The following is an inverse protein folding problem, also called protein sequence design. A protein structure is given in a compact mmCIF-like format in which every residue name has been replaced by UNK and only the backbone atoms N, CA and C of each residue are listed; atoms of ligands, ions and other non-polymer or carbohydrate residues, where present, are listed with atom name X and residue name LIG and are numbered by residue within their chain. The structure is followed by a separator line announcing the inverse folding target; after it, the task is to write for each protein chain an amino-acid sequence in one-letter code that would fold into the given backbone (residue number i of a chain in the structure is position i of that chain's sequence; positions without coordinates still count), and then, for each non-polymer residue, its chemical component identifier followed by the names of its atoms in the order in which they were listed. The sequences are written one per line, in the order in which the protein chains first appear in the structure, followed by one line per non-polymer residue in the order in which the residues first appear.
data_IF_620423304887
#
_entry.id   IF_620423304887
#
_cell.length_a   1.000
_cell.length_b   1.000
_cell.length_c   1.000
_cell.angle_alpha   90.00
_cell.angle_beta   90.00
_cell.angle_gamma   90.00
#
_symmetry.space_group_name_H-M   'P 1'
#
loop_
_entity.id
_entity.type
_entity.pdbx_description
1 polymer ?
#
# COMPACT_ATOMS: atom_id res chain seq x y z
N UNK A 1 2.97 11.51 10.66
CA UNK A 1 2.03 10.57 10.28
C UNK A 1 0.95 11.11 9.66
N UNK A 2 0.23 10.48 8.52
CA UNK A 2 -0.75 10.80 7.99
C UNK A 2 -1.94 9.54 7.98
N UNK A 3 -3.04 9.84 8.82
CA UNK A 3 -4.74 8.98 8.54
C UNK A 3 -5.61 9.61 7.14
N UNK A 4 -5.68 8.09 6.34
CA UNK A 4 -6.54 8.62 5.33
C UNK A 4 -8.10 8.31 5.32
N UNK A 5 -8.95 8.44 5.00
CA UNK A 5 -10.37 7.79 5.55
C UNK A 5 -10.63 6.56 4.42
N UNK A 6 -11.74 5.67 4.86
CA UNK A 6 -12.11 4.41 4.29
C UNK A 6 -13.10 4.59 3.51
N UNK A 7 -14.03 5.57 3.58
CA UNK A 7 -15.38 5.52 2.85
C UNK A 7 -15.73 7.01 1.81
N UNK A 8 -15.53 6.82 0.59
CA UNK A 8 -15.78 7.77 -0.04
C UNK A 8 -15.56 9.44 -0.08
N UNK A 9 -14.52 9.25 0.50
CA UNK A 9 -13.75 10.84 1.31
C UNK A 9 -12.30 10.89 0.83
N UNK A 10 -11.70 12.31 0.29
CA UNK A 10 -10.35 12.67 0.46
C UNK A 10 -9.52 12.87 1.55
N UNK A 11 -10.46 12.82 2.37
CA UNK A 11 -10.38 13.71 3.94
C UNK A 11 -8.45 12.78 4.33
N UNK A 12 -7.76 13.93 5.27
CA UNK A 12 -6.51 12.97 6.07
C UNK A 12 -6.65 14.36 7.15
N UNK A 13 -5.81 13.01 7.83
CA UNK A 13 -5.87 13.57 9.51
C UNK A 13 -4.19 13.79 9.69
N UNK A 14 -3.07 14.47 9.89
CA UNK A 14 -2.30 15.05 10.51
C UNK A 14 -2.16 14.36 12.02
N UNK A 15 -0.81 13.61 11.97
CA UNK A 15 -0.41 13.29 13.25
C UNK A 15 1.27 13.81 13.23
N UNK A 16 0.92 14.14 15.26
CA UNK A 16 2.44 14.50 15.44
C UNK A 16 3.34 14.02 15.59
N UNK A 17 4.30 14.34 16.25
CA UNK A 17 5.63 13.70 17.09
C UNK A 17 5.28 13.07 17.95
N UNK A 18 4.24 13.88 19.29
CA UNK A 18 3.45 13.27 20.35
C UNK A 18 2.58 12.78 20.29
N UNK A 19 1.87 12.59 18.93
CA UNK A 19 0.56 11.30 18.80
C UNK A 19 -0.39 12.03 18.45
N UNK A 20 -0.15 13.07 19.06
CA UNK A 20 -1.83 14.33 18.81
C UNK A 20 -2.35 13.95 17.21
N UNK A 21 -3.63 13.77 17.30
CA UNK A 21 -4.20 13.45 15.81
C UNK A 21 -5.34 15.29 15.41
N UNK A 22 -4.82 15.72 14.13
CA UNK A 22 -5.33 17.03 14.14
C UNK A 22 -6.49 16.81 13.91
N UNK A 23 -7.43 17.55 13.49
CA UNK A 23 -9.04 17.32 13.18
C UNK A 23 -8.58 17.26 11.28
N UNK A 24 -9.77 17.15 10.48
CA UNK A 24 -9.58 16.73 9.28
C UNK A 24 -9.32 17.95 8.29
N UNK A 25 -8.31 17.62 7.63
CA UNK A 25 -7.89 18.41 6.44
C UNK A 25 -8.54 18.41 5.15
N UNK A 26 -9.10 19.29 4.40
CA UNK A 26 -10.13 19.55 3.17
C UNK A 26 -9.52 18.43 2.06
N UNK A 27 -9.52 17.72 2.11
CA UNK A 27 -9.73 16.36 0.96
C UNK A 27 -9.19 16.69 -0.25
N UNK A 28 -7.82 16.10 -0.85
CA UNK A 28 -7.34 16.60 -2.04
C UNK A 28 -7.72 15.57 -3.11
N UNK A 29 -7.28 15.55 -4.54
CA UNK A 29 -7.72 14.36 -5.33
C UNK A 29 -9.14 13.74 -5.00
N UNK A 30 -9.33 12.63 -5.96
CA UNK A 30 -9.99 11.67 -5.99
C UNK A 30 -10.59 10.85 -4.67
N UNK A 31 -11.73 11.19 -4.14
CA UNK A 31 -12.04 10.22 -3.05
C UNK A 31 -12.22 8.85 -3.52
N UNK A 32 -11.89 8.25 -2.53
CA UNK A 32 -11.77 6.62 -3.13
C UNK A 32 -11.12 5.51 -1.49
N UNK A 33 -11.75 4.28 -1.99
CA UNK A 33 -11.49 3.40 -0.89
C UNK A 33 -11.40 2.48 -0.97
N UNK A 34 -10.30 1.68 -0.15
CA UNK A 34 -9.59 0.13 -0.29
C UNK A 34 -8.28 0.53 -0.84
N UNK A 35 -8.14 1.39 -0.96
CA UNK A 35 -6.58 2.11 -1.42
C UNK A 35 -5.17 1.61 -0.13
N UNK A 36 -4.24 1.89 -0.88
CA UNK A 36 -2.88 1.64 0.24
C UNK A 36 -1.80 2.90 -0.04
N UNK A 37 -1.02 2.53 1.10
CA UNK A 37 -0.05 4.25 1.46
C UNK A 37 1.21 2.90 2.23
N UNK A 38 2.07 3.42 1.94
CA UNK A 38 3.38 3.52 2.66
C UNK A 38 4.81 4.77 2.78
N UNK A 39 5.30 5.07 3.33
CA UNK A 39 6.53 5.75 3.39
C UNK A 39 7.12 5.47 1.94
N UNK A 40 7.96 6.48 1.76
CA UNK A 40 8.66 6.38 0.95
C UNK A 40 9.88 7.82 0.94
N UNK A 41 11.37 7.75 0.07
CA UNK A 41 12.21 9.11 0.44
C UNK A 41 12.69 9.26 1.79
N UNK A 42 12.44 8.68 3.04
CA UNK A 42 12.64 8.53 4.48
C UNK A 42 12.02 9.81 5.51
N UNK A 43 11.14 10.67 4.28
CA UNK A 43 10.26 11.61 5.28
C UNK A 43 9.17 11.83 4.49
N UNK A 44 8.79 11.01 3.40
CA UNK A 44 7.52 11.28 2.73
C UNK A 44 6.55 10.30 3.02
N UNK A 45 5.50 10.24 1.87
CA UNK A 45 4.51 9.40 1.84
C UNK A 45 3.56 9.22 0.44
N UNK A 46 2.75 8.18 0.14
CA UNK A 46 2.24 7.82 -0.76
C UNK A 46 1.09 7.27 -0.37
N UNK A 47 -0.24 7.57 -1.10
CA UNK A 47 -1.42 7.05 -1.32
C UNK A 47 -1.46 6.27 -2.56
N UNK A 48 -2.05 5.39 -2.87
CA UNK A 48 -2.33 4.78 -4.11
C UNK A 48 -2.95 3.66 -4.59
N UNK A 49 -3.76 3.35 -5.86
CA UNK A 49 -4.75 3.00 -5.79
C UNK A 49 -5.94 2.87 -5.54
N UNK A 50 -6.63 1.67 -5.53
CA UNK A 50 -8.46 2.01 -5.01
C UNK A 50 -9.28 1.84 -5.69
N UNK A 51 -10.92 1.90 -5.51
CA UNK A 51 -11.80 2.04 -5.90
C UNK A 51 -12.42 3.22 -5.83
N UNK A 52 -13.14 4.03 -7.21
CA UNK A 52 -13.76 5.35 -7.20
C UNK A 52 -14.95 5.15 -7.20
N UNK A 53 -15.86 5.12 -6.56
CA UNK A 53 -17.14 5.07 -6.68
C UNK A 53 -17.97 6.07 -7.69
N UNK A 54 -16.85 7.04 -7.84
CA UNK A 54 -18.03 8.38 -8.82
C UNK A 54 -17.70 8.10 -10.30
N UNK A 55 -16.78 7.00 -10.59
CA UNK A 55 -16.25 6.54 -11.78
C UNK A 55 -16.49 5.22 -11.94
N UNK A 56 -17.34 4.68 -10.83
CA UNK A 56 -17.54 3.25 -10.51
C UNK A 56 -16.80 2.26 -11.70
N UNK A 57 -15.12 2.48 -11.17
CA UNK A 57 -14.38 1.76 -11.73
C UNK A 57 -13.09 1.47 -10.18
N UNK A 58 -12.12 1.17 -10.84
CA UNK A 58 -10.86 0.64 -9.98
C UNK A 58 -10.12 1.48 -10.50
N UNK A 59 -9.06 2.37 -9.75
CA UNK A 59 -7.92 3.03 -10.22
C UNK A 59 -6.85 2.81 -9.89
N UNK A 60 -5.55 3.32 -10.95
CA UNK A 60 -4.49 3.82 -10.85
C UNK A 60 -3.51 4.45 -10.07
N UNK A 61 -4.53 5.58 -9.91
CA UNK A 61 -4.32 7.16 -9.56
C UNK A 61 -3.44 7.05 -7.97
N UNK A 62 -2.39 8.22 -7.91
CA UNK A 62 -1.18 8.39 -6.83
C UNK A 62 -1.57 9.67 -6.39
N UNK A 63 -1.46 9.70 -4.91
CA UNK A 63 -1.12 10.72 -4.34
C UNK A 63 0.27 10.84 -3.03
N UNK A 64 1.21 11.78 -3.70
CA UNK A 64 1.94 12.18 -2.79
C UNK A 64 1.75 13.12 -1.61
N UNK A 65 2.68 12.37 -0.63
CA UNK A 65 2.61 13.60 0.71
C UNK A 65 3.82 13.81 0.93
N UNK A 66 3.99 15.68 1.36
CA UNK A 66 5.31 15.67 1.40
C UNK A 66 5.84 15.65 3.02
N UNK A 67 6.89 15.80 3.58
CA UNK A 67 7.17 15.60 4.25
C UNK A 67 6.58 16.76 5.54
N UNK A 68 5.75 17.72 5.14
CA UNK A 68 5.13 18.36 6.10
C UNK A 68 3.25 18.03 6.32
N UNK A 69 3.10 16.77 5.56
CA UNK A 69 1.87 16.64 5.42
C UNK A 69 0.87 17.12 4.31
N UNK A 70 1.54 17.77 3.49
CA UNK A 70 0.77 18.09 2.17
C UNK A 70 0.50 16.84 1.43
N UNK A 71 -0.82 16.60 1.20
CA UNK A 71 -0.91 16.04 0.01
C UNK A 71 -1.54 16.60 -1.07
N UNK A 72 -0.21 15.98 -2.24
CA UNK A 72 -0.84 16.45 -3.87
C UNK A 72 -1.46 16.19 -4.54
N UNK A 73 -2.21 17.08 -5.83
CA UNK A 73 -3.44 16.15 -6.25
C UNK A 73 -2.88 14.85 -7.04
N UNK A 74 -3.90 14.43 -8.17
CA UNK A 74 -3.79 13.09 -8.59
C UNK A 74 -2.85 13.28 -9.21
N UNK A 75 -1.65 11.62 -9.46
CA UNK A 75 -0.75 11.82 -10.42
C UNK A 75 -1.78 10.33 -11.26
N UNK A 76 -1.45 10.85 -12.50
CA UNK A 76 -1.80 9.85 -13.30
C UNK A 76 -1.83 8.21 -12.89
N UNK A 77 -2.39 7.64 -13.10
CA UNK A 77 -1.94 6.27 -12.60
C UNK A 77 -0.99 5.36 -13.50
N UNK A 78 -0.33 4.67 -13.48
CA UNK A 78 0.60 3.54 -13.75
C UNK A 78 -0.01 2.03 -13.36
N UNK A 79 0.40 1.31 -14.55
CA UNK A 79 -0.14 -0.02 -14.02
C UNK A 79 -1.57 -0.32 -13.82
N UNK A 80 -1.63 -1.48 -13.23
CA UNK A 80 -3.36 -2.04 -13.48
C UNK A 80 -3.85 -2.01 -12.68
N UNK A 81 -5.15 -0.64 -12.51
CA UNK A 81 -5.78 -0.36 -12.01
C UNK A 81 -6.73 -1.29 -11.10
N UNK A 82 -6.63 -1.30 -9.71
CA UNK A 82 -6.83 -2.59 -8.38
C UNK A 82 -7.15 -1.76 -7.05
N UNK A 83 -8.33 -2.65 -6.37
CA UNK A 83 -7.90 -1.64 -4.77
C UNK A 83 -8.10 -3.22 -4.15
N UNK A 84 -8.21 -2.82 -2.48
CA UNK A 84 -7.78 -4.28 -1.91
C UNK A 84 -6.46 -4.80 -2.13
N UNK A 85 -5.27 -3.55 -2.53
CA UNK A 85 -4.22 -4.17 -2.11
C UNK A 85 -2.79 -3.71 -0.80
N UNK A 86 -2.00 -4.07 -0.63
CA UNK A 86 -1.27 -3.60 0.51
C UNK A 86 0.24 -3.13 -0.21
N UNK A 87 0.79 -2.04 0.81
CA UNK A 87 2.27 -1.73 0.46
C UNK A 87 2.70 -1.31 1.75
N UNK A 88 3.86 -1.32 1.45
CA UNK A 88 5.26 -1.08 2.31
C UNK A 88 6.61 -0.73 2.24
N UNK A 89 6.99 0.10 2.74
CA UNK A 89 8.25 0.55 2.39
C UNK A 89 9.43 -0.84 2.61
N UNK A 90 10.54 -0.70 1.96
CA UNK A 90 11.73 -1.16 1.87
C UNK A 90 12.78 -0.15 1.60
N UNK A 91 14.11 -0.91 1.09
CA UNK A 91 15.51 -0.34 0.73
C UNK A 91 15.76 0.74 1.58
N UNK A 92 15.20 0.97 2.59
CA UNK A 92 15.30 2.02 3.59
C UNK A 92 14.62 3.19 2.95
N UNK A 93 14.36 3.76 1.57
CA UNK A 93 13.98 5.09 1.08
C UNK A 93 12.85 5.14 0.16
N UNK A 94 12.13 3.48 -0.69
CA UNK A 94 11.86 3.17 -1.57
C UNK A 94 10.42 2.91 -0.64
N UNK A 95 9.52 2.45 -1.45
CA UNK A 95 7.81 1.55 -1.71
C UNK A 95 7.59 0.83 -2.35
N UNK A 96 7.13 -0.51 -2.22
CA UNK A 96 6.15 -1.07 -2.91
C UNK A 96 4.80 -1.16 -2.89
N UNK A 97 3.96 -1.32 -3.97
CA UNK A 97 2.30 -1.37 -4.07
C UNK A 97 2.57 -2.69 -4.79
N UNK A 98 1.41 -3.75 -3.66
CA UNK A 98 1.60 -5.09 -4.71
C UNK A 98 0.08 -6.07 -4.15
N UNK A 99 0.07 -6.77 -4.95
CA UNK A 99 -1.37 -7.73 -5.39
C UNK A 99 -2.52 -6.48 -5.25
N UNK A 100 -3.88 -7.33 -4.50
CA UNK A 100 -4.89 -6.87 -4.96
C UNK A 100 -6.13 -7.50 -5.87
N UNK A 101 -7.14 -6.53 -6.06
CA UNK A 101 -7.91 -7.33 -6.45
C UNK A 101 -8.83 -5.93 -8.09
N UNK A 102 -9.32 -6.68 -9.01
CA UNK A 102 -9.80 -5.83 -9.82
C UNK A 102 -11.26 -6.52 -10.81
N UNK A 103 -10.46 -7.34 -12.75
CA UNK A 103 -11.54 -7.99 -13.37
C UNK A 103 -10.72 -9.62 -12.50
N UNK A 104 -9.97 -9.42 -12.22
CA UNK A 104 -9.33 -10.73 -10.98
C UNK A 104 -8.54 -10.14 -9.90
N UNK A 105 -8.09 -11.49 -8.95
CA UNK A 105 -7.15 -11.29 -8.05
C UNK A 105 -5.72 -11.43 -8.88
N UNK A 106 -5.10 -10.65 -8.31
CA UNK A 106 -3.27 -10.00 -8.94
C UNK A 106 -2.48 -10.06 -7.43
N UNK A 107 -1.38 -10.59 -8.66
CA UNK A 107 0.17 -10.83 -7.48
C UNK A 107 0.92 -9.67 -8.19
N UNK A 108 0.39 -8.88 -8.89
CA UNK A 108 1.48 -7.55 -9.44
C UNK A 108 1.84 -6.75 -8.55
N UNK A 109 3.19 -6.18 -8.81
CA UNK A 109 3.74 -5.56 -7.73
C UNK A 109 4.10 -4.10 -8.58
N UNK A 110 4.15 -2.91 -8.39
CA UNK A 110 4.80 -1.56 -8.74
C UNK A 110 5.45 -1.23 -7.49
N UNK A 111 6.91 -0.68 -8.16
CA UNK A 111 7.90 -0.21 -7.27
C UNK A 111 7.82 1.26 -7.25
N UNK A 112 7.73 1.37 -5.78
CA UNK A 112 8.26 3.15 -5.62
C UNK A 112 9.58 3.76 -5.30
N UNK A 113 9.87 4.78 -6.63
CA UNK A 113 11.15 4.84 -6.22
C UNK A 113 11.48 6.22 -4.91
N UNK A 114 12.29 6.06 -4.37
CA UNK A 114 12.80 8.00 -3.55
C UNK A 114 12.61 9.20 -3.70
N UNK A 115 11.99 9.06 -5.38
CA UNK A 115 11.39 10.35 -5.22
C UNK A 115 10.24 9.86 -5.52
N UNK A 116 8.88 9.05 -5.16
CA UNK A 116 7.89 8.89 -5.52
C UNK A 116 7.55 8.45 -7.10
N UNK A 117 8.13 8.42 -8.05
CA UNK A 117 7.66 7.64 -9.11
C UNK A 117 7.63 5.87 -9.09
N UNK A 118 6.27 5.55 -9.39
CA UNK A 118 5.66 4.45 -9.56
C UNK A 118 6.29 3.87 -10.88
N UNK A 119 6.64 3.26 -10.83
CA UNK A 119 6.67 2.02 -11.78
C UNK A 119 5.79 1.46 -12.37
N UNK A 120 5.90 0.61 -13.66
CA UNK A 120 5.26 -0.19 -14.39
C UNK A 120 4.73 -1.30 -13.51
N UNK A 121 3.81 -2.36 -14.08
CA UNK A 121 3.62 -3.59 -13.24
C UNK A 121 4.93 -4.31 -13.39
N UNK A 122 5.29 -5.30 -12.32
CA UNK A 122 6.01 -6.06 -12.54
C UNK A 122 5.61 -6.98 -12.27
N UNK A 123 5.90 -8.52 -13.09
CA UNK A 123 5.61 -9.71 -13.32
C UNK A 123 4.76 -10.16 -11.47
N UNK A 124 3.63 -10.32 -11.55
CA UNK A 124 3.05 -11.21 -10.13
C UNK A 124 4.13 -12.21 -9.93
N UNK A 125 4.44 -12.41 -8.52
CA UNK A 125 5.15 -13.53 -7.77
C UNK A 125 4.37 -14.15 -6.56
N UNK A 126 4.15 -15.31 -6.60
CA UNK A 126 3.28 -16.03 -5.74
C UNK A 126 1.91 -16.08 -6.05
N UNK A 127 1.05 -16.67 -4.74
CA UNK A 127 -0.42 -16.74 -5.42
C UNK A 127 -1.10 -15.32 -5.36
N UNK A 128 -2.06 -14.58 -6.53
CA UNK A 128 -2.61 -13.86 -7.00
C UNK A 128 -4.22 -13.41 -5.46
N UNK A 129 -4.13 -12.33 -4.94
CA UNK A 129 -5.11 -12.20 -3.36
C UNK A 129 -4.87 -10.93 -3.26
N UNK A 130 -6.15 -10.61 -2.49
CA UNK A 130 -6.58 -9.33 -1.98
C UNK A 130 -6.47 -9.03 -0.57
N UNK A 131 -6.92 -7.64 -0.02
CA UNK A 131 -7.43 -7.52 1.10
C UNK A 131 -6.36 -8.26 2.36
N UNK A 132 -5.28 -7.84 1.96
CA UNK A 132 -3.63 -8.95 2.63
C UNK A 132 -2.90 -7.57 3.53
N UNK A 133 -2.10 -7.99 3.99
CA UNK A 133 -1.12 -6.54 4.82
C UNK A 133 0.08 -6.68 4.00
N UNK A 134 0.65 -5.63 4.38
CA UNK A 134 2.14 -5.69 4.16
C UNK A 134 2.71 -4.74 5.26
N UNK A 135 3.81 -4.84 5.90
CA UNK A 135 4.87 -4.31 6.57
C UNK A 135 6.25 -4.17 6.21
N UNK A 136 7.11 -3.35 6.42
CA UNK A 136 8.64 -3.51 6.74
C UNK A 136 9.12 -4.48 7.35
N UNK A 137 10.23 -4.56 7.70
CA UNK A 137 11.07 -5.51 8.53
C UNK A 137 12.45 -5.56 8.02
N UNK A 138 13.49 -5.69 9.67
CA UNK A 138 14.86 -5.63 9.34
C UNK A 138 15.55 -4.46 8.80
N UNK A 139 14.78 -2.88 8.65
CA UNK A 139 15.57 -1.90 8.27
C UNK A 139 15.16 -1.66 7.15
N UNK A 140 15.35 -2.73 5.84
CA UNK A 140 15.09 -2.65 4.35
C UNK A 140 14.53 -3.11 3.70
N UNK A 141 13.32 -4.11 4.39
CA UNK A 141 12.55 -5.14 3.65
C UNK A 141 11.22 -5.00 4.11
N UNK A 142 10.30 -5.84 3.19
CA UNK A 142 9.13 -5.99 3.33
C UNK A 142 8.32 -7.40 3.36
N UNK A 143 7.44 -7.49 4.07
CA UNK A 143 6.49 -8.66 3.65
C UNK A 143 5.16 -8.59 3.48
N UNK A 144 4.42 -8.97 2.36
CA UNK A 144 3.43 -8.99 2.23
C UNK A 144 2.59 -10.43 2.82
N UNK A 145 1.51 -10.24 3.39
CA UNK A 145 1.10 -11.30 4.33
C UNK A 145 -0.47 -11.79 4.39
N UNK A 146 -0.87 -13.01 4.22
CA UNK A 146 -2.36 -13.13 4.56
C UNK A 146 -3.22 -12.96 3.49
N UNK A 147 -4.40 -12.49 3.28
CA UNK A 147 -5.75 -11.85 2.46
C UNK A 147 -6.68 -12.96 2.14
N UNK A 148 -7.08 -13.07 1.00
CA UNK A 148 -8.02 -13.91 0.00
C UNK A 148 -7.73 -14.19 -1.28
N UNK A 149 -7.34 -15.21 -1.34
CA UNK A 149 -6.97 -16.17 -2.84
C UNK A 149 -8.64 -16.61 -3.32
N UNK A 150 -8.58 -17.79 -3.43
CA UNK A 150 -9.69 -18.90 -3.80
C UNK A 150 -10.18 -19.12 -2.07
N UNK A 151 -9.51 -18.99 -1.08
CA UNK A 151 -9.88 -19.07 -0.01
C UNK A 151 -9.22 -17.90 1.05
N UNK A 152 -9.59 -17.82 2.47
CA UNK A 152 -8.88 -17.31 3.57
C UNK A 152 -7.36 -17.81 3.99
N UNK A 153 -6.37 -16.99 3.44
CA UNK A 153 -4.81 -17.73 2.77
C UNK A 153 -3.87 -17.32 4.38
N UNK A 154 -3.00 -17.86 5.17
CA UNK A 154 -2.00 -17.23 5.59
C UNK A 154 -0.64 -17.46 5.04
N UNK A 155 -0.35 -17.41 4.03
CA UNK A 155 1.18 -17.19 3.17
C UNK A 155 1.58 -16.14 3.14
N UNK A 156 3.16 -15.68 2.88
CA UNK A 156 3.44 -14.68 3.03
C UNK A 156 4.93 -14.64 1.59
N UNK A 157 4.66 -13.15 1.46
CA UNK A 157 5.85 -13.32 0.43
C UNK A 157 6.73 -11.82 1.02
N UNK A 158 7.82 -12.38 0.45
CA UNK A 158 9.40 -12.02 1.48
C UNK A 158 9.55 -10.60 0.30
N UNK A 159 9.95 -9.73 0.51
CA UNK A 159 10.40 -8.67 -0.25
C UNK A 159 12.00 -7.99 -0.06
N UNK A 160 12.81 -8.43 -0.77
CA UNK A 160 14.11 -7.98 -0.69
C UNK A 160 14.50 -6.54 -0.48
N UNK A 161 15.77 -6.31 0.15
CA UNK A 161 15.95 -4.40 0.12
C UNK A 161 16.20 -3.99 -1.34
N UNK A 162 16.10 -4.72 -2.53
CA UNK A 162 15.93 -4.34 -3.49
C UNK A 162 14.67 -4.18 -4.29
N UNK A 163 13.42 -4.69 -3.76
CA UNK A 163 12.06 -4.60 -4.40
C UNK A 163 11.62 -5.95 -4.59
N UNK A 164 12.66 -7.09 -4.80
CA UNK A 164 12.40 -8.35 -5.60
C UNK A 164 11.21 -9.13 -4.72
N UNK A 165 10.56 -9.63 -5.02
CA UNK A 165 9.22 -10.55 -4.57
C UNK A 165 9.77 -11.93 -4.19
N UNK A 166 9.93 -12.41 -3.61
CA UNK A 166 10.08 -14.08 -3.24
C UNK A 166 8.88 -14.90 -3.25
N UNK A 167 8.68 -16.34 -3.34
CA UNK A 167 7.40 -17.15 -3.80
C UNK A 167 6.87 -16.99 -2.50
N UNK A 168 5.54 -17.66 -2.72
CA UNK A 168 4.84 -17.64 -1.85
C UNK A 168 6.03 -18.68 -0.22
N UNK A 169 5.68 -18.62 0.92
CA UNK A 169 6.21 -18.96 2.01
C UNK A 169 4.71 -20.12 2.60
N UNK A 170 4.95 -21.04 3.17
CA UNK A 170 4.04 -22.04 3.67
C UNK A 170 3.70 -20.73 5.11
N UNK A 171 2.22 -20.86 5.24
CA UNK A 171 1.40 -19.91 5.93
C UNK A 171 2.14 -19.97 7.51
N UNK A 172 1.95 -19.49 8.33
CA UNK A 172 2.18 -19.71 10.13
C UNK A 172 0.93 -19.09 10.63
N UNK A 173 0.60 -19.79 11.44
CA UNK A 173 -0.60 -18.97 11.99
C UNK A 173 -1.84 -19.01 11.42
N UNK A 174 -3.31 -18.76 12.41
CA UNK A 174 -4.60 -18.83 11.52
C UNK A 174 -4.87 -17.83 10.22
N UNK A 175 -5.13 -18.16 9.22
CA UNK A 175 -5.26 -17.67 7.82
C UNK A 175 -6.68 -16.39 8.24
N UNK A 176 -6.05 -15.03 7.71
CA UNK A 176 -6.80 -14.44 7.74
C UNK A 176 -6.99 -13.21 6.98
N UNK A 177 -8.29 -12.14 6.54
CA UNK A 177 -8.55 -11.04 5.54
C UNK A 177 -8.37 -10.10 6.94
N UNK A 178 -8.54 -8.61 5.35
CA UNK A 178 -8.49 -7.82 6.14
C UNK A 178 -8.06 -7.29 7.70
N UNK A 179 -6.77 -7.92 7.33
CA UNK A 179 -6.05 -7.14 8.66
C UNK A 179 -5.05 -5.63 8.51
N UNK A 180 -4.47 -5.57 9.83
CA UNK A 180 -3.64 -4.72 9.38
C UNK A 180 -2.03 -5.21 10.36
N UNK A 181 -1.11 -4.33 9.38
CA UNK A 181 0.64 -4.65 9.58
C UNK A 181 1.24 -3.42 9.88
N UNK A 182 2.17 -3.99 11.14
CA UNK A 182 2.83 -2.56 11.38
C UNK A 182 4.29 -3.03 11.74
N UNK A 183 5.72 -2.43 11.31
CA UNK A 183 7.19 -2.85 11.29
C UNK A 183 7.25 -2.77 12.84
N UNK A 184 7.93 -3.35 13.44
CA UNK A 184 8.99 -2.73 14.60
C UNK A 184 10.27 -3.50 14.17
N UNK A 185 11.21 -2.95 14.94
CA UNK A 185 12.49 -3.37 15.11
C UNK A 185 12.68 -3.88 16.23
N UNK A 186 13.43 -5.00 16.87
CA UNK A 186 13.95 -5.82 18.28
C UNK A 186 15.17 -4.93 17.99
N UNK A 187 15.85 -3.99 18.38
CA UNK A 187 17.42 -3.63 18.41
C UNK A 187 17.95 -4.43 19.30
#
# INVERSE_FOLDING_TARGET
VILAAGTNVSLTNLVSSTGVVATDTTGVGTARYALAAAGYGTDKAIFGYGYDPSSGGYVSLTNKVSNTGVVATDTTGVGTARYALAAAGYGTDKAIFGYGTGATNYSLTNLVSNTGVVATDTTGVGTARYALAAAGYGGDKAIFGYGWAASITNITNLVSNTGIVATDTTGVGTARTYLAAAGYSLS
#
